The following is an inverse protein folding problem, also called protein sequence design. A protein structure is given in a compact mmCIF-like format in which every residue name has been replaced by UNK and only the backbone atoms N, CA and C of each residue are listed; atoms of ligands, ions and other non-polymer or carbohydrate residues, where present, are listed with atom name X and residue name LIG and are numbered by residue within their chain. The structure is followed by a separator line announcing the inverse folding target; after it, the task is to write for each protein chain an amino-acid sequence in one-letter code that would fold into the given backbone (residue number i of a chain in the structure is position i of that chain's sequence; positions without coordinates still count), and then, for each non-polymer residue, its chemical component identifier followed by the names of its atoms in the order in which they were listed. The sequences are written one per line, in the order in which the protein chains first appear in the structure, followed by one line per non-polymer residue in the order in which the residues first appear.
data_IF_856129052717
#
_entry.id   IF_856129052717
#
_cell.length_a   1.000
_cell.length_b   1.000
_cell.length_c   1.000
_cell.angle_alpha   90.00
_cell.angle_beta   90.00
_cell.angle_gamma   90.00
#
_symmetry.space_group_name_H-M   'P 1'
#
loop_
_entity.id
_entity.type
_entity.pdbx_description
1 polymer ?
#
# COMPACT_ATOMS: atom_id res chain seq x y z
N UNK A 1 -71.83 28.05 -79.95
CA UNK A 1 -70.20 28.93 -80.47
C UNK A 1 -70.02 29.36 -79.21
N UNK A 2 -68.61 28.82 -78.83
CA UNK A 2 -67.26 29.15 -79.15
C UNK A 2 -66.84 29.64 -77.81
N UNK A 3 -66.02 28.47 -77.38
CA UNK A 3 -65.04 28.90 -75.82
C UNK A 3 -64.81 30.61 -75.68
N UNK A 4 -64.37 30.97 -74.78
CA UNK A 4 -62.88 31.40 -73.90
C UNK A 4 -63.25 31.01 -72.72
N UNK A 5 -62.25 30.00 -72.10
CA UNK A 5 -61.29 30.08 -70.53
C UNK A 5 -60.49 30.85 -70.45
N UNK A 6 -60.59 31.38 -69.69
CA UNK A 6 -58.85 32.13 -69.42
C UNK A 6 -58.50 32.33 -67.70
N UNK A 7 -57.98 31.36 -67.68
CA UNK A 7 -57.25 30.91 -66.12
C UNK A 7 -56.76 32.29 -65.17
N UNK A 8 -56.55 32.04 -64.32
CA UNK A 8 -56.00 32.42 -63.15
C UNK A 8 -54.57 32.79 -62.95
N UNK A 9 -54.04 34.53 -62.86
CA UNK A 9 -52.07 34.54 -62.48
C UNK A 9 -52.79 34.94 -61.24
N UNK A 10 -52.16 33.78 -59.72
CA UNK A 10 -51.71 34.12 -58.67
C UNK A 10 -50.07 34.11 -58.80
N UNK A 11 -49.78 35.18 -58.88
CA UNK A 11 -48.40 35.28 -58.05
C UNK A 11 -48.51 35.54 -56.57
N UNK A 12 -48.17 34.43 -55.84
CA UNK A 12 -47.53 34.41 -55.03
C UNK A 12 -46.20 34.07 -54.61
N UNK A 13 -45.82 35.33 -54.28
CA UNK A 13 -44.00 35.29 -53.36
C UNK A 13 -44.46 36.01 -52.23
N UNK A 14 -43.82 34.76 -51.71
CA UNK A 14 -43.92 36.07 -49.63
C UNK A 14 -43.54 33.94 -49.04
N UNK A 15 -42.37 33.78 -49.04
CA UNK A 15 -41.56 33.31 -48.27
C UNK A 15 -41.93 33.70 -46.76
N UNK A 16 -42.01 33.54 -45.74
CA UNK A 16 -41.41 33.90 -44.76
C UNK A 16 -42.12 32.81 -43.66
N UNK A 17 -41.29 31.68 -43.21
CA UNK A 17 -42.00 30.97 -42.16
C UNK A 17 -41.21 31.02 -41.25
N UNK A 18 -41.91 31.13 -39.78
CA UNK A 18 -41.71 31.28 -38.78
C UNK A 18 -40.98 30.72 -38.09
N UNK A 19 -39.60 30.85 -37.55
CA UNK A 19 -38.53 30.29 -36.65
C UNK A 19 -38.50 30.50 -35.33
N UNK A 20 -39.49 30.13 -34.28
CA UNK A 20 -39.38 30.50 -33.25
C UNK A 20 -38.72 29.23 -32.44
N UNK A 21 -37.43 29.40 -32.27
CA UNK A 21 -36.66 28.51 -31.56
C UNK A 21 -36.15 28.92 -30.51
N UNK A 22 -36.61 28.34 -29.53
CA UNK A 22 -36.02 28.76 -27.86
C UNK A 22 -35.00 28.62 -27.52
N UNK A 23 -34.21 29.38 -27.12
CA UNK A 23 -32.80 29.00 -26.45
C UNK A 23 -32.67 28.39 -25.32
N UNK A 24 -32.56 27.21 -25.40
CA UNK A 24 -32.37 26.70 -24.17
C UNK A 24 -30.79 26.84 -23.79
N UNK A 25 -30.76 27.51 -22.67
CA UNK A 25 -29.26 27.67 -22.00
C UNK A 25 -29.12 25.94 -21.95
N UNK A 26 -28.50 25.69 -22.37
CA UNK A 26 -27.73 24.49 -21.45
C UNK A 26 -26.94 24.67 -20.58
N UNK A 27 -26.57 24.83 -19.53
CA UNK A 27 -25.86 24.68 -18.48
C UNK A 27 -25.47 23.04 -18.65
N UNK A 28 -24.38 23.01 -19.66
CA UNK A 28 -23.29 21.78 -19.31
C UNK A 28 -22.54 21.41 -17.86
N UNK A 29 -23.70 20.93 -17.44
CA UNK A 29 -22.82 20.21 -16.15
C UNK A 29 -22.25 19.47 -16.27
N UNK A 30 -20.43 19.44 -16.51
CA UNK A 30 -19.63 18.57 -17.00
C UNK A 30 -19.99 18.06 -15.42
N UNK A 31 -20.83 16.70 -15.54
CA UNK A 31 -20.38 15.52 -14.64
C UNK A 31 -18.54 15.32 -14.71
N UNK A 32 -18.09 15.71 -13.20
CA UNK A 32 -17.06 15.29 -13.27
C UNK A 32 -16.58 13.70 -12.98
N UNK A 33 -16.81 13.14 -13.99
CA UNK A 33 -16.70 11.27 -13.81
C UNK A 33 -14.65 11.73 -13.82
N UNK A 34 -14.08 11.59 -12.87
CA UNK A 34 -12.82 11.25 -12.29
C UNK A 34 -12.37 10.53 -12.60
N UNK A 35 -11.98 9.64 -14.30
CA UNK A 35 -10.60 9.35 -14.03
C UNK A 35 -9.88 10.01 -13.84
N UNK A 36 -9.45 10.41 -13.21
CA UNK A 36 -8.10 11.46 -12.44
C UNK A 36 -7.18 10.92 -13.29
N UNK A 37 -6.82 10.78 -14.81
CA UNK A 37 -5.23 10.69 -15.53
C UNK A 37 -4.27 12.56 -15.66
N UNK A 38 -4.51 12.67 -14.22
CA UNK A 38 -3.47 14.07 -13.66
C UNK A 38 -2.14 13.44 -13.84
N UNK A 39 -1.40 14.53 -14.65
CA UNK A 39 0.04 14.28 -14.79
C UNK A 39 0.89 14.29 -13.69
N UNK A 40 0.44 14.54 -12.73
CA UNK A 40 0.91 14.22 -11.25
C UNK A 40 0.80 12.82 -10.93
N UNK A 41 -0.49 11.94 -11.44
CA UNK A 41 -0.30 10.57 -11.06
C UNK A 41 0.25 9.94 -11.99
N UNK A 42 0.49 10.18 -13.30
CA UNK A 42 1.33 9.56 -14.16
C UNK A 42 2.49 9.69 -13.66
N UNK A 43 2.89 10.69 -13.56
CA UNK A 43 4.92 11.25 -13.23
C UNK A 43 5.04 9.56 -12.09
N UNK A 44 4.09 9.99 -10.96
CA UNK A 44 3.99 8.90 -9.67
C UNK A 44 4.41 7.93 -9.92
N UNK A 45 3.14 7.47 -10.68
CA UNK A 45 3.18 5.86 -11.35
C UNK A 45 4.21 5.41 -12.13
N UNK A 46 4.94 6.34 -13.12
CA UNK A 46 6.26 6.06 -13.66
C UNK A 46 7.47 6.02 -12.94
N UNK A 47 7.48 6.56 -11.49
CA UNK A 47 8.30 6.48 -10.55
C UNK A 47 8.00 5.41 -10.14
N UNK A 48 7.04 4.98 -9.69
CA UNK A 48 6.66 3.73 -8.73
C UNK A 48 7.38 2.22 -9.58
N UNK A 49 6.76 2.51 -10.76
CA UNK A 49 6.89 1.16 -11.90
C UNK A 49 9.22 1.41 -11.85
N UNK A 50 9.56 2.25 -12.27
CA UNK A 50 10.94 2.56 -11.95
C UNK A 50 11.75 2.57 -10.76
N UNK A 51 10.97 2.24 -9.38
CA UNK A 51 11.27 1.61 -8.11
C UNK A 51 11.40 0.14 -8.15
N UNK A 52 9.91 0.00 -8.51
CA UNK A 52 10.12 -1.91 -8.72
C UNK A 52 11.26 -2.49 -9.82
N UNK A 53 11.79 -1.68 -10.92
CA UNK A 53 12.64 -1.91 -11.76
C UNK A 53 14.20 -1.88 -11.02
N UNK A 54 14.24 -0.95 -9.71
CA UNK A 54 15.50 -0.77 -9.19
C UNK A 54 16.47 0.35 -10.10
N UNK A 55 15.66 1.35 -10.92
CA UNK A 55 16.05 1.99 -11.66
C UNK A 55 16.10 3.83 -11.10
N UNK A 56 16.60 3.53 -10.12
CA UNK A 56 16.35 5.03 -9.20
C UNK A 56 16.55 6.15 -10.23
N UNK A 57 17.61 6.16 -10.93
CA UNK A 57 18.02 7.59 -11.47
C UNK A 57 16.62 7.80 -12.26
N UNK A 58 15.83 7.02 -12.94
CA UNK A 58 14.60 6.93 -14.07
C UNK A 58 13.37 7.63 -12.82
N UNK A 59 13.06 6.50 -11.65
CA UNK A 59 11.96 7.01 -10.73
C UNK A 59 12.29 8.14 -9.96
N UNK A 60 13.90 8.70 -9.61
CA UNK A 60 13.88 10.18 -8.95
C UNK A 60 13.21 11.17 -10.23
N UNK A 61 13.90 10.97 -11.11
CA UNK A 61 13.85 11.96 -12.57
C UNK A 61 11.91 12.14 -12.63
N UNK A 62 11.01 10.93 -12.77
CA UNK A 62 9.86 10.86 -12.80
C UNK A 62 9.42 11.51 -11.67
N UNK A 63 9.07 10.80 -10.28
CA UNK A 63 8.54 11.79 -8.84
C UNK A 63 9.38 13.04 -8.73
N UNK A 64 10.48 13.39 -9.56
CA UNK A 64 10.73 15.18 -9.34
C UNK A 64 9.76 16.06 -10.24
N UNK A 65 9.21 14.83 -11.54
CA UNK A 65 8.37 15.74 -12.45
C UNK A 65 7.30 15.82 -11.63
N UNK A 66 6.76 14.58 -11.03
CA UNK A 66 5.16 14.72 -10.21
C UNK A 66 5.52 15.70 -8.96
N UNK A 67 6.37 16.36 -8.68
CA UNK A 67 6.95 17.07 -7.14
C UNK A 67 6.62 18.64 -7.84
N UNK A 68 7.11 18.40 -9.05
CA UNK A 68 7.22 19.94 -9.68
C UNK A 68 5.83 20.80 -10.33
N UNK A 69 5.13 19.87 -10.31
CA UNK A 69 3.56 19.76 -10.90
C UNK A 69 2.73 20.04 -9.55
N UNK A 70 2.99 19.28 -7.94
CA UNK A 70 2.12 19.30 -7.19
C UNK A 70 3.50 18.69 -5.83
N UNK A 71 4.11 19.75 -5.43
CA UNK A 71 5.50 19.75 -4.28
C UNK A 71 4.44 18.88 -3.32
N UNK A 72 3.54 18.38 -2.96
CA UNK A 72 2.74 17.98 -1.86
C UNK A 72 2.11 16.98 -2.25
N UNK A 73 1.71 16.17 -3.38
CA UNK A 73 1.92 14.92 -3.18
C UNK A 73 1.57 14.33 -2.67
N UNK A 74 1.60 13.02 -1.77
CA UNK A 74 1.72 12.40 -0.56
C UNK A 74 2.38 11.06 -1.01
N UNK A 75 1.91 10.62 -1.90
CA UNK A 75 2.19 9.50 -3.06
C UNK A 75 3.44 9.71 -3.37
N UNK A 76 3.54 11.25 -4.37
CA UNK A 76 5.07 11.29 -4.84
C UNK A 76 6.57 11.64 -4.37
N UNK A 77 5.88 11.99 -2.60
CA UNK A 77 6.71 12.29 -1.18
C UNK A 77 7.10 11.13 -0.89
N UNK A 78 6.45 10.01 -0.73
CA UNK A 78 6.80 8.70 -0.02
C UNK A 78 7.66 7.81 -1.44
N UNK A 79 7.05 7.59 -2.25
CA UNK A 79 7.84 6.90 -3.92
C UNK A 79 9.59 7.90 -3.51
N UNK A 80 9.43 9.36 -3.26
CA UNK A 80 10.92 9.62 -3.21
C UNK A 80 11.48 8.88 -1.95
N UNK A 81 10.88 8.96 -0.79
CA UNK A 81 11.15 8.67 0.18
C UNK A 81 11.93 7.29 -0.33
N UNK A 82 11.39 6.26 -0.40
CA UNK A 82 11.68 5.17 -0.89
C UNK A 82 13.09 4.99 -1.94
N UNK A 83 13.17 6.12 -2.91
CA UNK A 83 14.47 6.42 -3.32
C UNK A 83 15.57 6.74 -3.13
N UNK A 84 15.24 7.72 -1.85
CA UNK A 84 16.32 8.21 -1.26
C UNK A 84 17.24 6.91 -0.01
N UNK A 85 16.20 6.49 1.00
CA UNK A 85 15.99 4.75 1.25
C UNK A 85 17.27 3.93 0.48
N UNK A 86 16.89 4.06 -0.61
CA UNK A 86 17.39 2.59 -1.30
C UNK A 86 18.85 3.07 -2.15
N UNK A 87 18.93 4.63 -1.85
CA UNK A 87 20.68 5.16 -1.82
C UNK A 87 21.35 5.28 -0.67
N UNK A 88 20.79 4.82 0.35
CA UNK A 88 21.17 5.07 1.58
C UNK A 88 21.62 6.41 2.41
N UNK A 89 20.58 6.99 1.38
CA UNK A 89 20.54 8.53 2.17
C UNK A 89 19.25 8.93 2.87
N UNK A 90 19.61 8.24 3.94
CA UNK A 90 18.77 8.20 5.46
C UNK A 90 17.85 9.68 5.87
N UNK A 91 18.35 10.29 5.87
CA UNK A 91 18.37 11.81 6.73
C UNK A 91 17.33 12.66 5.78
N UNK A 92 17.16 12.02 4.13
CA UNK A 92 16.65 12.51 3.46
C UNK A 92 15.31 11.53 3.05
N UNK A 93 15.54 10.45 3.56
CA UNK A 93 14.33 9.15 3.58
C UNK A 93 13.76 9.29 4.76
N UNK A 94 13.80 10.11 5.39
CA UNK A 94 13.02 9.91 7.01
C UNK A 94 12.60 11.35 6.51
N UNK A 95 12.88 12.38 6.14
CA UNK A 95 12.24 13.77 5.84
C UNK A 95 11.24 13.40 4.85
N UNK A 96 11.19 13.22 3.56
CA UNK A 96 10.30 12.59 2.61
C UNK A 96 9.07 11.63 3.10
N UNK A 97 9.06 10.58 4.38
CA UNK A 97 7.96 10.26 4.83
C UNK A 97 7.24 10.91 5.49
N UNK A 98 7.98 11.93 6.19
CA UNK A 98 7.39 12.47 7.58
C UNK A 98 6.87 13.90 7.01
N UNK A 99 7.02 13.76 6.09
CA UNK A 99 6.00 15.13 4.74
C UNK A 99 4.89 14.41 3.77
N UNK A 100 5.12 13.30 3.89
CA UNK A 100 4.34 12.54 2.91
C UNK A 100 3.19 11.91 3.85
N UNK A 101 3.43 11.94 5.31
CA UNK A 101 2.26 11.88 6.43
C UNK A 101 1.78 13.11 6.83
N UNK A 102 2.91 13.84 6.85
CA UNK A 102 2.35 15.43 7.06
C UNK A 102 1.05 15.47 5.72
N UNK A 103 1.37 15.67 4.61
CA UNK A 103 0.15 16.06 3.70
C UNK A 103 -0.83 14.88 3.80
N UNK A 104 -0.50 13.45 4.25
CA UNK A 104 -2.00 13.05 4.16
C UNK A 104 -1.79 11.75 5.49
N UNK A 105 -2.02 12.50 6.34
CA UNK A 105 -2.34 11.31 7.68
C UNK A 105 -3.04 10.19 7.95
N UNK A 106 -4.05 10.30 6.65
CA UNK A 106 -4.54 8.16 6.58
C UNK A 106 -3.56 7.67 5.83
N UNK A 107 -2.50 7.53 5.30
CA UNK A 107 -1.88 7.36 3.81
C UNK A 107 -1.35 5.86 4.52
N UNK A 108 -2.17 4.88 4.86
CA UNK A 108 -1.75 3.85 5.58
C UNK A 108 -0.55 3.49 4.63
N UNK A 109 -0.49 2.97 3.25
CA UNK A 109 0.79 2.64 2.82
C UNK A 109 2.24 3.50 2.75
N UNK A 110 2.33 4.50 3.01
CA UNK A 110 3.18 5.50 3.69
C UNK A 110 3.79 5.06 4.86
N UNK A 111 2.58 5.00 5.52
CA UNK A 111 3.03 4.59 6.89
C UNK A 111 3.76 3.04 7.39
N UNK A 112 3.35 2.30 6.47
CA UNK A 112 3.60 1.11 6.35
C UNK A 112 4.77 0.99 6.49
N UNK A 113 5.60 1.96 5.01
CA UNK A 113 6.86 1.60 4.31
C UNK A 113 7.65 2.42 5.48
N UNK A 114 7.38 3.92 5.75
CA UNK A 114 7.95 4.71 7.25
C UNK A 114 8.63 3.62 8.12
N UNK A 115 7.41 2.69 8.32
CA UNK A 115 7.67 1.73 10.02
C UNK A 115 9.11 0.50 9.24
N UNK A 116 8.77 0.31 8.22
CA UNK A 116 9.97 -0.21 7.56
C UNK A 116 11.11 0.48 7.35
N UNK A 117 11.50 1.53 7.14
CA UNK A 117 12.44 1.69 7.25
C UNK A 117 12.91 2.34 8.67
N UNK A 118 12.39 3.24 9.23
CA UNK A 118 12.02 3.12 11.36
C UNK A 118 12.60 2.16 11.47
N UNK A 119 12.38 0.75 11.51
CA UNK A 119 12.91 -0.49 11.93
C UNK A 119 14.13 -1.03 11.09
N UNK A 120 14.64 -0.36 9.99
CA UNK A 120 16.02 -0.85 9.48
C UNK A 120 16.72 0.30 10.57
N UNK A 121 16.39 1.36 10.40
CA UNK A 121 17.00 2.59 10.99
C UNK A 121 17.26 1.69 12.78
N UNK A 122 17.18 0.76 13.39
CA UNK A 122 16.90 0.49 14.78
C UNK A 122 15.95 1.51 15.36
N UNK A 123 14.80 1.89 14.86
CA UNK A 123 13.96 2.89 15.77
C UNK A 123 13.14 1.95 16.12
N UNK A 124 12.92 0.78 16.79
CA UNK A 124 12.17 -0.17 16.47
C UNK A 124 11.05 0.50 17.56
N UNK A 125 10.74 1.47 18.35
CA UNK A 125 9.63 1.84 19.13
C UNK A 125 9.10 2.56 18.28
N UNK A 126 9.39 3.70 17.30
CA UNK A 126 8.85 4.57 16.22
C UNK A 126 8.40 3.74 15.21
N UNK A 127 8.99 2.68 15.05
CA UNK A 127 8.41 1.52 13.60
C UNK A 127 6.89 1.08 13.97
N UNK A 128 6.99 0.51 15.67
CA UNK A 128 6.02 0.27 15.92
C UNK A 128 4.81 1.52 15.91
N UNK A 129 5.03 2.27 16.57
CA UNK A 129 4.22 3.45 16.62
C UNK A 129 3.29 3.21 15.22
N UNK A 130 4.40 3.65 14.41
CA UNK A 130 3.84 3.97 12.68
C UNK A 130 3.04 2.19 12.43
N UNK A 131 3.28 0.92 12.72
CA UNK A 131 2.55 0.17 12.86
C UNK A 131 0.90 -0.24 13.32
N UNK A 132 1.19 0.18 14.65
CA UNK A 132 -0.07 0.55 14.68
C UNK A 132 -0.95 1.13 14.43
N UNK A 133 -0.44 2.33 14.08
CA UNK A 133 -1.61 3.40 13.55
C UNK A 133 -2.12 2.79 11.96
N UNK A 134 -0.83 2.01 11.48
CA UNK A 134 -1.62 1.52 10.67
C UNK A 134 -2.38 0.57 10.24
N UNK A 135 -2.43 -0.20 11.66
CA UNK A 135 -3.05 -1.28 11.63
C UNK A 135 -4.86 -0.95 11.77
N UNK A 136 -5.53 0.57 12.35
CA UNK A 136 -6.47 1.22 12.06
C UNK A 136 -7.06 0.98 11.29
N UNK A 137 -6.44 0.85 9.90
CA UNK A 137 -6.92 0.74 8.50
C UNK A 137 -7.46 -0.48 7.94
N UNK A 138 -8.94 -0.72 7.96
CA UNK A 138 -9.71 -2.23 7.86
C UNK A 138 -9.84 -2.15 6.55
N UNK A 139 -9.26 -1.75 5.90
CA UNK A 139 -9.54 -1.44 3.86
C UNK A 139 -8.12 -1.75 3.36
N UNK A 140 -7.29 -1.84 4.21
CA UNK A 140 -5.59 -1.95 3.62
C UNK A 140 -5.46 -3.71 3.03
N UNK A 141 -4.92 -3.59 1.74
CA UNK A 141 -4.86 -4.87 1.20
C UNK A 141 -3.79 -5.58 1.72
N UNK A 142 -2.52 -4.90 2.28
CA UNK A 142 -1.71 -5.49 2.41
C UNK A 142 -1.55 -6.11 4.28
N UNK A 143 -2.78 -5.99 5.21
CA UNK A 143 -3.15 -6.23 6.46
C UNK A 143 -2.33 -7.31 6.65
N UNK A 144 -2.08 -8.78 6.32
CA UNK A 144 -1.88 -9.66 7.09
C UNK A 144 -0.34 -9.61 7.12
N UNK A 145 0.62 -9.10 6.08
CA UNK A 145 1.58 -8.34 6.18
C UNK A 145 2.07 -7.24 7.22
N UNK A 146 1.19 -6.36 7.61
CA UNK A 146 1.19 -5.10 7.96
C UNK A 146 1.46 -5.61 10.05
N UNK A 147 0.30 -7.00 10.11
CA UNK A 147 0.06 -7.03 11.54
C UNK A 147 1.21 -8.51 12.00
N UNK A 148 1.77 -8.40 10.79
CA UNK A 148 3.44 -9.67 11.15
C UNK A 148 4.31 -8.96 11.57
N UNK A 149 4.57 -7.72 10.83
CA UNK A 149 6.05 -6.43 10.80
C UNK A 149 5.14 -5.85 12.26
N UNK A 150 4.18 -5.41 12.72
CA UNK A 150 3.99 -4.84 14.29
C UNK A 150 3.87 -6.24 15.24
N UNK A 151 3.73 -7.27 14.77
CA UNK A 151 4.19 -8.47 15.55
C UNK A 151 5.49 -8.79 15.42
N UNK A 152 6.26 -8.95 14.79
CA UNK A 152 7.49 -8.69 15.19
C UNK A 152 7.97 -7.23 15.72
N UNK A 153 8.12 -6.21 15.37
CA UNK A 153 8.46 -5.68 16.27
C UNK A 153 7.87 -5.12 17.53
N UNK A 154 6.76 -5.84 18.31
CA UNK A 154 6.55 -5.78 19.50
C UNK A 154 7.00 -7.22 20.22
N UNK A 155 7.61 -7.61 19.21
CA UNK A 155 8.07 -9.05 20.08
C UNK A 155 9.91 -8.79 20.39
N UNK A 156 10.19 -8.12 19.42
CA UNK A 156 11.81 -7.52 19.56
C UNK A 156 11.79 -6.34 20.95
N UNK A 157 10.57 -5.51 21.31
CA UNK A 157 10.47 -4.59 22.60
C UNK A 157 9.96 -5.57 23.54
N UNK A 158 9.85 -6.88 23.60
CA UNK A 158 9.59 -7.31 24.61
C UNK A 158 8.11 -7.91 24.96
N UNK A 159 7.07 -7.01 24.16
CA UNK A 159 6.11 -6.75 24.40
C UNK A 159 5.57 -8.28 23.79
N UNK A 160 5.02 -9.20 24.99
CA UNK A 160 4.73 -10.41 24.44
C UNK A 160 3.44 -10.70 24.01
N UNK A 161 2.15 -10.21 24.85
CA UNK A 161 1.09 -10.28 24.50
C UNK A 161 0.68 -9.27 22.72
N UNK A 162 0.60 -8.27 22.90
CA UNK A 162 0.64 -7.41 21.54
C UNK A 162 1.25 -8.09 20.54
N UNK A 163 2.68 -8.65 20.89
CA UNK A 163 3.10 -9.36 19.61
C UNK A 163 2.44 -11.01 19.28
N UNK A 164 2.21 -11.49 20.11
CA UNK A 164 1.43 -12.37 19.99
C UNK A 164 0.03 -12.19 19.24
N UNK A 165 -0.34 -11.55 20.00
CA UNK A 165 -2.09 -11.02 19.46
C UNK A 165 -1.89 -10.72 17.87
N UNK A 166 -0.87 -9.35 17.20
CA UNK A 166 -0.52 -8.83 16.17
C UNK A 166 -0.53 -10.40 15.01
N UNK A 167 0.52 -11.27 15.28
CA UNK A 167 0.89 -12.67 14.74
C UNK A 167 -0.41 -13.63 14.42
N UNK A 168 -1.26 -13.78 15.65
CA UNK A 168 -2.29 -13.94 15.30
C UNK A 168 -3.67 -13.54 14.60
N UNK A 169 -3.74 -12.29 14.37
CA UNK A 169 -3.86 -11.23 13.57
C UNK A 169 -3.74 -11.23 11.87
N UNK A 170 -2.43 -11.81 12.13
CA UNK A 170 -2.01 -11.65 10.60
C UNK A 170 -2.45 -12.99 10.19
N UNK A 171 -2.54 -14.55 11.05
CA UNK A 171 -2.49 -15.91 10.44
C UNK A 171 -4.03 -15.92 10.12
N UNK A 172 -4.91 -14.93 10.90
CA UNK A 172 -6.26 -15.08 10.80
C UNK A 172 -6.88 -14.53 9.16
N UNK A 173 -6.28 -13.39 8.99
CA UNK A 173 -5.99 -12.33 7.79
C UNK A 173 -5.82 -13.34 6.59
N UNK A 174 -4.23 -14.24 6.29
CA UNK A 174 -4.00 -14.57 5.35
C UNK A 174 -2.99 -15.61 6.09
N UNK A 175 -4.12 -17.05 6.16
CA UNK A 175 -3.52 -18.08 6.47
C UNK A 175 -1.68 -18.78 5.50
N UNK A 176 -1.86 -18.00 5.16
CA UNK A 176 -0.59 -18.82 4.21
C UNK A 176 0.59 -17.34 4.38
N UNK A 177 0.65 -16.43 5.29
CA UNK A 177 1.51 -15.17 5.83
C UNK A 177 2.78 -15.81 6.16
N UNK A 178 4.31 -16.04 5.66
CA UNK A 178 4.88 -16.81 6.26
C UNK A 178 5.83 -15.87 7.62
N UNK A 179 5.81 -14.35 7.35
CA UNK A 179 6.22 -14.10 8.58
C UNK A 179 5.78 -14.28 9.96
N UNK A 180 4.27 -14.27 9.27
CA UNK A 180 3.66 -14.49 10.91
C UNK A 180 4.27 -16.15 12.16
N UNK A 181 4.33 -17.03 10.61
CA UNK A 181 4.80 -18.46 11.48
C UNK A 181 6.20 -18.27 11.99
N UNK A 182 7.37 -17.99 10.94
CA UNK A 182 8.46 -17.70 11.86
C UNK A 182 8.35 -16.89 12.88
N UNK A 183 7.76 -15.50 12.96
CA UNK A 183 7.90 -14.68 14.19
C UNK A 183 7.26 -15.68 15.24
N UNK A 184 6.22 -16.03 15.29
CA UNK A 184 5.63 -16.59 16.33
C UNK A 184 6.29 -18.33 16.56
N UNK A 185 7.13 -19.41 16.01
CA UNK A 185 7.91 -19.94 16.35
C UNK A 185 8.92 -19.38 17.02
N UNK A 186 9.42 -17.92 16.78
CA UNK A 186 10.37 -17.66 17.39
C UNK A 186 10.12 -17.11 19.01
N UNK A 187 9.08 -16.54 19.05
CA UNK A 187 8.38 -15.95 20.10
C UNK A 187 8.15 -17.47 20.94
N UNK A 188 7.91 -18.54 20.85
CA UNK A 188 7.14 -19.45 21.67
C UNK A 188 8.41 -20.02 22.00
N UNK A 189 9.31 -20.03 21.15
CA UNK A 189 10.72 -20.54 21.74
C UNK A 189 11.24 -20.57 22.59
N UNK A 190 11.30 -18.70 22.66
CA UNK A 190 11.48 -17.89 23.89
C UNK A 190 10.90 -18.54 25.20
N UNK A 191 9.93 -18.56 24.80
CA UNK A 191 9.03 -18.81 25.93
C UNK A 191 9.01 -20.14 26.55
N UNK A 192 9.75 -20.48 25.69
CA UNK A 192 9.74 -22.77 26.12
C UNK A 192 8.83 -23.51 26.10
N UNK A 193 7.61 -22.89 24.98
CA UNK A 193 6.37 -23.72 24.59
C UNK A 193 6.69 -24.36 22.89
N UNK A 194 7.92 -25.08 23.55
CA UNK A 194 8.43 -26.24 22.45
C UNK A 194 7.63 -26.82 21.26
N UNK A 195 6.61 -27.19 21.82
CA UNK A 195 5.67 -28.10 21.22
C UNK A 195 5.18 -26.70 19.94
N UNK A 196 4.41 -26.01 20.51
CA UNK A 196 3.78 -24.82 19.34
C UNK A 196 5.03 -24.32 18.77
N UNK A 197 6.37 -23.89 19.24
CA UNK A 197 7.03 -23.34 18.37
C UNK A 197 7.51 -23.97 17.08
N UNK A 198 7.82 -25.29 17.32
CA UNK A 198 7.92 -26.60 16.58
C UNK A 198 6.42 -26.67 15.22
N UNK A 199 5.43 -26.83 15.99
CA UNK A 199 3.91 -26.56 15.18
C UNK A 199 4.03 -25.52 14.23
N UNK A 200 4.47 -23.99 14.50
CA UNK A 200 4.75 -22.92 13.59
C UNK A 200 5.79 -22.96 12.58
N UNK A 201 7.21 -23.05 13.37
CA UNK A 201 7.89 -23.24 12.23
C UNK A 201 8.01 -24.35 11.20
N UNK A 202 6.86 -25.33 11.33
CA UNK A 202 6.48 -26.61 10.22
C UNK A 202 5.65 -25.75 9.17
N UNK A 203 5.06 -24.78 10.09
CA UNK A 203 4.28 -24.45 8.59
C UNK A 203 4.87 -23.17 8.20
N UNK A 204 5.73 -22.07 8.37
CA UNK A 204 6.63 -21.36 7.68
C UNK A 204 7.37 -22.40 6.70
N UNK A 205 8.34 -23.45 7.33
CA UNK A 205 8.56 -24.37 6.23
C UNK A 205 8.08 -25.01 5.24
N UNK A 206 6.74 -25.60 5.06
CA UNK A 206 5.41 -25.76 4.02
C UNK A 206 5.73 -24.84 3.44
N UNK A 207 5.38 -23.06 3.84
CA UNK A 207 5.12 -22.20 3.10
C UNK A 207 6.00 -22.05 2.10
N UNK A 208 7.25 -22.13 2.48
CA UNK A 208 8.41 -20.95 2.04
C UNK A 208 9.67 -22.27 1.49
N UNK A 209 9.57 -23.20 2.23
CA UNK A 209 10.45 -24.16 2.26
C UNK A 209 11.80 -23.46 3.65
N UNK A 210 12.76 -24.29 3.39
CA UNK A 210 13.99 -24.30 4.68
C UNK A 210 14.44 -23.41 4.03
N UNK A 211 14.79 -22.23 5.01
CA UNK A 211 15.72 -21.30 5.07
C UNK A 211 16.83 -21.57 6.04
N UNK A 212 17.92 -20.71 6.21
CA UNK A 212 19.03 -20.60 6.83
C UNK A 212 18.21 -20.61 8.58
N UNK A 213 17.37 -19.35 8.71
CA UNK A 213 16.63 -18.90 10.02
C UNK A 213 16.08 -20.22 10.31
N UNK A 214 15.32 -20.45 9.44
CA UNK A 214 14.17 -21.53 10.25
C UNK A 214 14.97 -23.12 10.69
N UNK A 215 16.21 -23.15 10.06
CA UNK A 215 17.13 -24.52 9.78
C UNK A 215 17.80 -24.10 11.25
N UNK A 216 18.29 -23.10 11.50
CA UNK A 216 19.01 -22.85 13.06
C UNK A 216 18.01 -22.78 14.35
N UNK A 217 16.70 -22.32 13.77
CA UNK A 217 15.21 -22.52 14.85
C UNK A 217 15.10 -24.03 15.02
N UNK A 218 15.01 -24.51 14.04
CA UNK A 218 15.04 -25.47 14.25
C UNK A 218 15.71 -27.02 15.23
N UNK A 219 16.89 -26.89 14.79
CA UNK A 219 18.24 -26.95 15.56
C UNK A 219 18.21 -26.82 16.81
N UNK A 220 17.68 -25.35 17.27
CA UNK A 220 17.66 -24.95 18.67
C UNK A 220 16.21 -25.45 19.38
N UNK A 221 15.28 -25.66 18.52
CA UNK A 221 13.96 -26.66 19.50
C UNK A 221 14.46 -28.07 19.89
N UNK A 222 15.16 -28.51 18.67
CA UNK A 222 15.33 -29.75 19.08
C UNK A 222 16.39 -30.38 20.03
N UNK A 223 17.08 -29.12 20.28
CA UNK A 223 18.54 -29.33 21.13
C UNK A 223 17.82 -29.39 22.61
N UNK A 224 16.54 -28.58 22.74
CA UNK A 224 15.97 -27.79 23.84
C UNK A 224 15.00 -29.05 24.26
N UNK A 225 13.93 -29.89 23.52
CA UNK A 225 13.23 -31.16 23.83
C UNK A 225 14.40 -32.10 23.91
N UNK A 226 14.98 -32.25 23.63
CA UNK A 226 16.28 -33.67 24.09
C UNK A 226 16.61 -33.14 25.65
N UNK A 227 16.95 -31.95 26.06
CA UNK A 227 17.42 -31.60 27.26
C UNK A 227 16.72 -31.28 28.32
N UNK A 228 14.71 -31.56 27.56
CA UNK A 228 14.09 -32.54 28.99
C UNK A 228 13.71 -33.22 28.85
N UNK A 229 13.44 -33.87 27.66
CA UNK A 229 13.37 -35.90 27.90
C UNK A 229 14.69 -36.25 29.41
N UNK A 230 15.97 -35.78 28.86
CA UNK A 230 16.47 -36.45 29.75
C UNK A 230 16.69 -36.04 30.83
N UNK A 231 16.07 -34.98 31.18
CA UNK A 231 16.22 -34.35 32.92
C UNK A 231 14.91 -34.97 34.02
N UNK A 232 13.97 -35.47 32.51
CA UNK A 232 13.25 -36.87 33.41
C UNK A 232 13.37 -38.07 33.20
N UNK A 233 14.58 -38.41 33.03
CA UNK A 233 14.64 -39.81 32.63
C UNK A 233 15.66 -40.23 34.06
#
# INVERSE_FOLDING_TARGET
MTHRPSTPRVLACGLLAALVLFGVSGCASTSSTSSDNSPVMAYRELGEAYLQDDNLVRAATALNRALALDPNDPGALQAMALVYQQQGENELADEYFQHALDEDPNFTRARNNYAAFLYDQGQTESACHELEQAAMDIHYDHRAQLFANLGRCQWELGRLAPARAALVRAQEIDPRQPLSFLTMAELEYAQGNLEHAQTQLNRYVHLVGVTPDSQHLATAITQAIAAEQGKNS
#
